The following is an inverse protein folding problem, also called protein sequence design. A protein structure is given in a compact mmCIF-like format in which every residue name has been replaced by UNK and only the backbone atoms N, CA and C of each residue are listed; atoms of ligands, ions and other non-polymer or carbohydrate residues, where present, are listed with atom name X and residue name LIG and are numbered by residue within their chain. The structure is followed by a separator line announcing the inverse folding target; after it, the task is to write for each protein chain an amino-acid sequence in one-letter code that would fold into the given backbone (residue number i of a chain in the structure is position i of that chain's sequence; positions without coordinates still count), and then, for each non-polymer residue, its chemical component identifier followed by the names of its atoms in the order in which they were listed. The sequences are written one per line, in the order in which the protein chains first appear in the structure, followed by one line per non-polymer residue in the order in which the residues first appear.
data_IF_877447806394
#
_entry.id   IF_877447806394
#
_cell.length_a   1.000
_cell.length_b   1.000
_cell.length_c   1.000
_cell.angle_alpha   90.00
_cell.angle_beta   90.00
_cell.angle_gamma   90.00
#
_symmetry.space_group_name_H-M   'P 1'
#
loop_
_entity.id
_entity.type
_entity.pdbx_description
1 polymer ?
#
# COMPACT_ATOMS: atom_id res chain seq x y z
N UNK A 1 64.09 -9.69 56.20
CA UNK A 1 63.47 -10.15 55.05
C UNK A 1 62.27 -10.62 54.66
N UNK A 2 61.02 -10.43 54.68
CA UNK A 2 60.38 -11.28 53.47
C UNK A 2 58.58 -10.38 53.83
N UNK A 3 58.66 -9.88 52.50
CA UNK A 3 57.35 -9.17 52.31
C UNK A 3 56.33 -10.14 51.49
N UNK A 4 55.05 -9.97 52.05
CA UNK A 4 53.85 -11.19 50.96
C UNK A 4 53.34 -10.41 50.77
N UNK A 5 53.34 -10.44 48.93
CA UNK A 5 52.54 -9.73 48.46
C UNK A 5 50.68 -10.36 47.59
N UNK A 6 49.62 -10.11 48.37
CA UNK A 6 48.57 -10.42 47.59
C UNK A 6 48.67 -10.27 46.07
N UNK A 7 48.17 -10.46 45.08
CA UNK A 7 47.82 -10.10 43.90
C UNK A 7 46.25 -10.96 43.66
N UNK A 8 45.39 -9.70 43.79
CA UNK A 8 43.95 -10.04 43.33
C UNK A 8 43.68 -9.65 42.14
N UNK A 9 43.77 -10.54 41.35
CA UNK A 9 43.46 -10.25 39.70
C UNK A 9 41.53 -10.10 39.74
N UNK A 10 41.64 -8.88 39.03
CA UNK A 10 39.78 -9.02 38.75
C UNK A 10 39.92 -9.22 37.55
N UNK A 11 38.86 -10.17 36.97
CA UNK A 11 38.93 -10.61 36.04
C UNK A 11 37.84 -9.49 35.10
N UNK A 12 38.42 -9.14 34.16
CA UNK A 12 37.27 -8.17 32.69
C UNK A 12 36.63 -9.06 32.16
N UNK A 13 35.23 -9.13 33.01
CA UNK A 13 34.13 -10.03 32.59
C UNK A 13 33.36 -8.95 31.04
N UNK A 14 33.84 -9.21 29.84
CA UNK A 14 33.20 -8.32 28.98
C UNK A 14 31.70 -9.10 28.69
N UNK A 15 30.89 -8.32 29.09
CA UNK A 15 29.13 -8.47 28.18
C UNK A 15 29.87 -8.16 26.57
N UNK A 16 29.67 -9.56 26.18
CA UNK A 16 28.88 -9.95 24.84
C UNK A 16 28.19 -9.07 24.23
N UNK A 17 27.42 -8.39 24.07
CA UNK A 17 25.72 -8.07 24.13
C UNK A 17 25.66 -8.61 22.18
N UNK A 18 24.81 -9.41 23.02
CA UNK A 18 24.62 -10.30 21.39
C UNK A 18 24.02 -9.40 20.61
N UNK A 19 23.81 -9.15 19.41
CA UNK A 19 22.62 -8.16 18.77
C UNK A 19 21.54 -9.05 18.68
N UNK A 20 20.26 -8.19 19.11
CA UNK A 20 18.99 -8.24 18.57
C UNK A 20 18.79 -8.21 17.95
N UNK A 21 18.61 -9.19 16.66
CA UNK A 21 18.29 -9.20 15.61
C UNK A 21 16.81 -9.23 15.49
N UNK A 22 16.28 -8.46 15.50
CA UNK A 22 14.90 -8.29 15.28
C UNK A 22 14.28 -8.92 14.36
N UNK A 23 13.93 -10.20 14.02
CA UNK A 23 13.65 -11.13 12.66
C UNK A 23 12.05 -10.53 12.82
N UNK A 24 12.52 -9.35 11.58
CA UNK A 24 11.18 -8.85 10.68
C UNK A 24 10.78 -10.61 10.44
N UNK A 25 9.28 -10.96 11.59
CA UNK A 25 8.95 -12.05 10.39
C UNK A 25 8.28 -11.73 9.14
N UNK A 26 8.70 -12.25 7.85
CA UNK A 26 7.95 -11.77 6.71
C UNK A 26 6.40 -12.61 6.64
N UNK A 27 5.85 -11.66 6.30
CA UNK A 27 4.41 -12.62 5.64
C UNK A 27 4.36 -12.80 4.27
N UNK A 28 4.79 -14.37 4.17
CA UNK A 28 4.59 -15.01 2.67
C UNK A 28 3.13 -14.99 1.89
N UNK A 29 2.44 -15.14 2.44
CA UNK A 29 1.13 -14.94 2.40
C UNK A 29 0.05 -14.06 2.36
N UNK A 30 0.38 -12.45 1.99
CA UNK A 30 -0.38 -11.73 1.92
C UNK A 30 -1.46 -11.65 1.54
N UNK A 31 -2.73 -11.06 2.26
CA UNK A 31 -3.75 -10.63 1.34
C UNK A 31 -4.63 -9.47 1.17
N UNK A 32 -4.37 -8.76 0.17
CA UNK A 32 -4.54 -7.56 -0.23
C UNK A 32 -6.31 -7.34 -0.85
N UNK A 33 -6.97 -6.33 0.13
CA UNK A 33 -8.14 -5.53 -0.48
C UNK A 33 -8.26 -5.13 -2.20
N UNK A 34 -9.12 -5.49 -2.63
CA UNK A 34 -9.69 -5.00 -3.48
C UNK A 34 -10.84 -3.92 -3.92
N UNK A 35 -10.89 -2.63 -3.27
CA UNK A 35 -11.93 -1.66 -3.30
C UNK A 35 -12.92 -1.94 -4.43
N UNK A 36 -14.37 -2.12 -4.33
CA UNK A 36 -15.25 -1.84 -5.23
C UNK A 36 -15.70 -0.47 -5.66
N UNK A 37 -16.83 -0.56 -6.50
CA UNK A 37 -17.05 0.76 -7.27
C UNK A 37 -18.42 0.90 -7.67
N UNK A 38 -19.22 1.63 -7.48
CA UNK A 38 -20.55 1.78 -8.15
C UNK A 38 -20.64 1.14 -9.67
N UNK A 39 -21.56 0.71 -10.15
CA UNK A 39 -21.74 0.66 -11.41
C UNK A 39 -23.15 1.68 -11.48
N UNK A 40 -22.34 2.15 -13.01
CA UNK A 40 -22.17 2.86 -13.75
C UNK A 40 -23.10 2.91 -14.93
N UNK A 41 -23.45 4.05 -15.63
CA UNK A 41 -24.01 3.51 -17.38
C UNK A 41 -23.02 3.11 -18.00
N UNK A 42 -21.72 3.53 -18.12
CA UNK A 42 -20.72 2.36 -18.69
C UNK A 42 -20.52 0.91 -18.44
N UNK A 43 -21.01 0.39 -16.91
CA UNK A 43 -20.74 -0.64 -16.70
C UNK A 43 -22.23 -0.97 -16.38
N UNK A 44 -22.99 -1.00 -16.39
CA UNK A 44 -24.55 -1.02 -16.33
C UNK A 44 -24.97 -2.59 -17.04
N UNK A 45 -24.34 -2.96 -17.90
CA UNK A 45 -24.47 -4.49 -17.57
C UNK A 45 -24.29 -5.56 -16.66
N UNK A 46 -23.59 -5.06 -15.53
CA UNK A 46 -22.95 -6.12 -14.42
C UNK A 46 -24.38 -6.46 -13.22
N UNK A 47 -24.57 -7.19 -12.80
CA UNK A 47 -25.47 -7.40 -12.18
C UNK A 47 -25.30 -7.12 -10.62
N UNK A 48 -25.80 -6.27 -9.25
CA UNK A 48 -25.52 -5.54 -8.46
C UNK A 48 -25.39 -4.12 -8.43
N UNK A 49 -24.92 -3.72 -6.92
CA UNK A 49 -24.71 -2.12 -6.86
C UNK A 49 -23.56 -1.85 -6.93
N UNK A 50 -22.47 -2.59 -6.75
CA UNK A 50 -20.81 -2.41 -7.36
C UNK A 50 -20.43 -3.46 -8.11
N UNK A 51 -19.00 -3.41 -8.14
CA UNK A 51 -17.79 -4.25 -8.93
C UNK A 51 -16.19 -4.15 -9.03
N UNK A 52 -15.42 -4.72 -8.91
CA UNK A 52 -14.80 -4.96 -9.34
C UNK A 52 -13.98 -5.70 -10.87
N UNK A 53 -13.39 -4.41 -11.58
CA UNK A 53 -12.47 -5.57 -12.84
C UNK A 53 -11.67 -6.65 -12.36
N UNK A 54 -11.88 -8.12 -13.17
CA UNK A 54 -11.41 -8.66 -12.95
C UNK A 54 -9.89 -8.92 -13.21
N UNK A 55 -9.02 -8.15 -14.12
CA UNK A 55 -7.86 -7.77 -14.28
C UNK A 55 -7.18 -6.96 -13.06
N UNK A 56 -7.65 -6.35 -12.05
CA UNK A 56 -7.01 -5.96 -11.19
C UNK A 56 -6.56 -7.38 -9.46
N UNK A 57 -7.81 -8.05 -9.92
CA UNK A 57 -7.24 -9.37 -9.45
C UNK A 57 -6.40 -10.11 -9.68
N UNK A 58 -6.60 -10.32 -10.80
CA UNK A 58 -5.01 -10.92 -11.77
C UNK A 58 -3.76 -10.34 -11.33
N UNK A 59 -3.72 -9.15 -11.67
CA UNK A 59 -3.01 -8.07 -11.27
C UNK A 59 -2.29 -8.27 -9.76
N UNK A 60 -2.75 -8.64 -8.54
CA UNK A 60 -2.71 -8.93 -7.20
C UNK A 60 -2.00 -10.58 -7.54
N UNK A 61 -3.40 -11.29 -7.67
CA UNK A 61 -2.62 -12.83 -7.49
C UNK A 61 -1.49 -12.88 -8.32
N UNK A 62 -0.72 -12.75 -9.54
CA UNK A 62 0.44 -12.36 -10.39
C UNK A 62 1.81 -12.16 -9.38
N UNK A 63 1.49 -11.20 -8.21
CA UNK A 63 2.79 -10.62 -7.15
C UNK A 63 2.61 -11.49 -6.00
N UNK A 64 2.01 -13.04 -6.39
CA UNK A 64 1.78 -13.78 -5.09
C UNK A 64 0.81 -13.57 -3.87
N UNK A 65 -0.32 -12.88 -3.86
CA UNK A 65 -0.97 -12.54 -2.31
C UNK A 65 -2.54 -12.25 -3.06
N UNK A 66 -3.33 -12.86 -1.79
CA UNK A 66 -4.73 -13.20 -2.70
C UNK A 66 -5.43 -12.11 -2.35
N UNK A 67 -6.47 -12.06 -2.67
CA UNK A 67 -7.39 -10.95 -2.99
C UNK A 67 -8.75 -11.28 -1.83
N UNK A 68 -9.35 -10.24 -1.46
CA UNK A 68 -10.32 -9.98 -0.58
C UNK A 68 -11.26 -8.91 -1.40
N UNK A 69 -12.21 -8.79 -1.89
CA UNK A 69 -12.67 -7.28 -2.63
C UNK A 69 -13.34 -7.01 -1.25
N UNK A 70 -13.28 -5.35 -1.28
CA UNK A 70 -13.64 -4.46 -0.48
C UNK A 70 -15.02 -3.72 -0.99
N UNK A 71 -15.73 -3.70 -0.41
CA UNK A 71 -17.33 -3.55 -0.71
C UNK A 71 -17.03 -2.40 -0.56
N UNK A 72 -18.13 -1.54 -0.81
CA UNK A 72 -18.64 0.09 -1.04
C UNK A 72 -19.48 0.04 0.07
N UNK A 73 -20.41 1.06 0.61
CA UNK A 73 -21.18 1.30 1.65
C UNK A 73 -21.68 0.42 2.56
N UNK A 74 -20.19 0.17 3.35
CA UNK A 74 -20.25 -0.63 4.47
C UNK A 74 -20.06 0.29 5.93
N UNK A 75 -19.82 -0.13 7.22
CA UNK A 75 -19.66 0.86 8.39
C UNK A 75 -18.38 1.14 8.11
N UNK A 76 -18.38 2.12 9.04
CA UNK A 76 -16.77 2.28 9.47
C UNK A 76 -16.39 1.32 10.33
N UNK A 77 -17.11 0.64 11.43
CA UNK A 77 -15.99 -0.68 11.87
C UNK A 77 -16.12 -2.03 11.08
N UNK A 78 -16.46 -2.33 10.17
CA UNK A 78 -16.96 -2.92 9.14
C UNK A 78 -15.31 -2.77 8.26
N UNK A 79 -15.11 -1.51 8.12
CA UNK A 79 -14.54 -1.20 7.33
C UNK A 79 -12.72 -1.42 8.30
N UNK A 80 -12.97 -1.00 9.58
CA UNK A 80 -11.81 -0.97 10.44
C UNK A 80 -11.75 -2.55 10.76
N UNK A 81 -12.38 -3.61 11.02
CA UNK A 81 -12.29 -5.14 11.12
C UNK A 81 -11.56 -5.17 9.92
N UNK A 82 -12.01 -5.10 8.85
CA UNK A 82 -11.27 -5.35 7.44
C UNK A 82 -10.08 -5.34 7.47
N UNK A 83 -9.67 -3.88 8.16
CA UNK A 83 -8.38 -3.48 8.05
C UNK A 83 -7.35 -3.96 8.11
N UNK A 84 -7.73 -4.21 9.80
CA UNK A 84 -6.94 -5.57 10.93
C UNK A 84 -6.54 -6.75 10.50
N UNK A 85 -7.65 -7.11 9.08
CA UNK A 85 -7.60 -8.35 8.90
C UNK A 85 -6.80 -8.59 7.55
N UNK A 86 -6.43 -7.42 6.74
CA UNK A 86 -5.62 -7.61 5.50
C UNK A 86 -4.53 -6.67 5.43
N UNK A 87 -3.12 -7.04 4.49
CA UNK A 87 -1.84 -6.49 4.84
C UNK A 87 -1.85 -5.78 3.42
N UNK A 88 -2.81 -4.51 3.19
CA UNK A 88 -2.76 -3.66 2.31
C UNK A 88 -4.03 -3.30 1.04
N UNK A 89 -4.09 -2.34 0.41
CA UNK A 89 -5.56 -2.33 -0.34
C UNK A 89 -4.78 -1.44 -1.38
N UNK A 90 -5.73 -2.03 -2.87
CA UNK A 90 -5.43 -1.07 -4.17
C UNK A 90 -6.91 -0.67 -4.31
N UNK A 91 -6.77 0.96 -4.55
CA UNK A 91 -7.58 1.53 -5.31
C UNK A 91 -7.80 1.46 -7.23
N UNK A 92 -8.57 0.29 -7.29
CA UNK A 92 -8.61 0.52 -8.23
C UNK A 92 -8.94 1.92 -9.38
N UNK A 93 -8.43 1.67 -10.82
CA UNK A 93 -9.34 2.87 -11.77
C UNK A 93 -11.13 2.39 -12.19
N UNK A 94 -11.26 3.60 -12.42
CA UNK A 94 -12.93 3.75 -12.54
C UNK A 94 -13.59 5.26 -12.58
N UNK A 95 -14.78 5.32 -12.35
CA UNK A 95 -15.29 6.52 -13.65
C UNK A 95 -16.65 7.02 -12.33
N UNK A 96 -16.39 6.87 -11.36
CA UNK A 96 -16.93 7.65 -10.15
C UNK A 96 -16.77 8.67 -9.73
N UNK A 97 -17.72 9.35 -8.68
CA UNK A 97 -16.59 10.79 -8.22
C UNK A 97 -16.21 10.33 -7.20
N UNK A 98 -14.90 11.60 -7.42
CA UNK A 98 -13.94 11.24 -6.26
C UNK A 98 -14.74 12.05 -5.10
N UNK A 99 -15.76 12.83 -4.53
CA UNK A 99 -16.24 13.46 -3.26
C UNK A 99 -17.43 12.50 -2.73
N UNK A 100 -18.13 12.29 -3.68
CA UNK A 100 -19.89 11.57 -3.26
C UNK A 100 -19.60 9.88 -3.18
N UNK A 101 -19.12 9.77 -4.00
CA UNK A 101 -19.19 7.45 -3.96
C UNK A 101 -18.92 7.11 -3.16
N UNK A 102 -19.52 6.06 -2.91
CA UNK A 102 -19.22 4.90 -1.89
C UNK A 102 -17.69 4.27 -2.09
N UNK A 103 -17.19 4.36 -3.08
CA UNK A 103 -15.96 4.30 -3.95
C UNK A 103 -14.76 5.46 -2.72
N UNK A 104 -15.12 6.34 -3.12
CA UNK A 104 -14.52 7.75 -2.56
C UNK A 104 -14.50 7.89 -0.48
N UNK A 105 -15.53 7.55 0.02
CA UNK A 105 -15.61 7.19 1.37
C UNK A 105 -15.44 6.22 1.62
N UNK A 106 -15.12 4.98 1.13
CA UNK A 106 -14.46 4.02 1.69
C UNK A 106 -13.26 4.39 1.33
N UNK A 107 -12.33 4.87 0.38
CA UNK A 107 -11.07 4.88 0.34
C UNK A 107 -10.34 6.18 0.98
N UNK A 108 -11.26 7.24 1.36
CA UNK A 108 -11.00 7.90 2.72
C UNK A 108 -10.46 7.27 4.21
N UNK A 109 -11.66 6.64 4.37
CA UNK A 109 -11.31 5.79 5.56
C UNK A 109 -9.65 5.18 5.91
N UNK A 110 -9.98 3.70 4.39
CA UNK A 110 -8.81 3.15 4.99
C UNK A 110 -7.13 3.94 4.62
N UNK A 111 -7.54 5.08 3.72
CA UNK A 111 -6.12 6.07 3.78
C UNK A 111 -5.68 6.63 5.03
N UNK A 112 -7.45 7.44 5.58
CA UNK A 112 -6.72 7.66 7.26
C UNK A 112 -5.99 6.25 8.29
N UNK A 113 -6.58 5.34 8.03
CA UNK A 113 -6.35 3.93 8.89
C UNK A 113 -4.64 3.84 8.38
N UNK A 114 -4.71 3.63 7.52
CA UNK A 114 -3.34 3.56 6.88
C UNK A 114 -2.04 4.55 7.68
N UNK A 115 -2.23 5.73 7.05
CA UNK A 115 -1.45 6.58 7.93
C UNK A 115 -1.34 6.50 9.58
N UNK A 116 -2.12 6.31 9.97
CA UNK A 116 -2.17 5.68 11.61
C UNK A 116 -1.76 5.00 11.67
N UNK A 117 -1.62 3.66 10.98
CA UNK A 117 -0.76 2.73 11.57
C UNK A 117 0.79 2.64 11.14
N UNK A 118 0.64 3.38 9.80
CA UNK A 118 2.33 3.59 9.60
C UNK A 118 2.38 4.68 10.57
N UNK A 119 1.79 5.54 10.82
CA UNK A 119 2.88 6.26 11.58
C UNK A 119 3.26 5.31 13.18
N UNK A 120 2.27 4.90 13.81
CA UNK A 120 3.04 4.08 14.54
C UNK A 120 3.83 2.61 14.37
N UNK A 121 4.22 2.49 13.62
CA UNK A 121 4.97 1.75 12.89
C UNK A 121 4.41 -0.11 12.61
N UNK A 122 3.36 0.03 12.24
CA UNK A 122 2.26 -0.67 11.52
C UNK A 122 2.26 -0.51 10.01
N UNK A 123 3.37 -0.99 9.34
CA UNK A 123 3.14 -0.62 7.85
C UNK A 123 1.83 -1.16 7.11
N UNK A 124 1.54 -0.23 6.41
CA UNK A 124 0.00 -0.40 5.63
C UNK A 124 0.34 0.13 4.25
N UNK A 125 0.51 -0.66 2.95
CA UNK A 125 0.42 -0.27 1.73
C UNK A 125 -0.63 0.06 1.64
N UNK A 126 -0.73 1.24 0.28
CA UNK A 126 -1.93 1.54 -0.11
C UNK A 126 -1.34 1.82 -1.71
N UNK A 127 -2.25 1.04 -2.85
CA UNK A 127 -1.71 1.50 -4.31
C UNK A 127 -2.86 1.88 -4.78
N UNK A 128 -2.76 3.09 -5.54
CA UNK A 128 -3.82 3.70 -6.40
C UNK A 128 -3.55 3.64 -7.82
N UNK A 129 -4.41 3.38 -8.86
CA UNK A 129 -4.61 3.31 -9.85
C UNK A 129 -5.41 3.74 -10.98
N UNK A 130 -5.05 5.03 -11.98
CA UNK A 130 -6.50 5.58 -12.32
C UNK A 130 -7.36 6.43 -11.52
N UNK A 131 -8.39 6.50 -11.35
CA UNK A 131 -9.06 7.03 -10.27
C UNK A 131 -8.42 6.89 -8.91
N UNK A 132 -7.78 5.55 -8.50
CA UNK A 132 -7.50 5.74 -7.22
C UNK A 132 -6.01 6.26 -7.11
N UNK A 133 -5.20 6.65 -8.55
CA UNK A 133 -4.38 7.46 -8.49
C UNK A 133 -4.66 9.11 -7.93
N UNK A 134 -5.90 9.20 -8.71
CA UNK A 134 -6.27 10.82 -8.16
C UNK A 134 -7.38 10.67 -7.26
N UNK A 135 -7.87 9.63 -6.13
CA UNK A 135 -8.05 9.95 -4.95
C UNK A 135 -7.40 10.06 -4.26
N UNK A 136 -6.24 9.61 -4.44
CA UNK A 136 -4.70 9.76 -2.94
C UNK A 136 -4.37 10.82 -3.30
N UNK A 137 -4.52 11.62 -4.46
CA UNK A 137 -3.65 13.12 -4.86
C UNK A 137 -4.84 13.73 -4.07
N UNK A 138 -6.29 13.85 -4.56
CA UNK A 138 -7.29 14.80 -3.55
C UNK A 138 -7.26 14.61 -2.20
N UNK A 139 -6.76 12.93 -1.76
CA UNK A 139 -7.16 13.14 -0.04
C UNK A 139 -5.91 13.64 0.34
N UNK A 140 -4.66 13.72 -0.25
CA UNK A 140 -3.62 14.01 0.13
C UNK A 140 -3.65 15.97 -0.12
N UNK A 141 -3.46 16.04 -1.16
CA UNK A 141 -4.26 17.95 -0.77
C UNK A 141 -5.23 18.13 -0.46
N UNK A 142 -6.29 17.78 -0.10
CA UNK A 142 -7.47 18.30 0.31
C UNK A 142 -7.90 19.15 -0.82
N UNK A 143 -7.69 19.22 -2.22
CA UNK A 143 -8.10 20.46 -3.10
C UNK A 143 -8.49 19.04 -4.32
N UNK A 144 -9.23 19.43 -5.16
CA UNK A 144 -9.46 18.93 -6.77
C UNK A 144 -8.24 19.58 -7.74
N UNK A 145 -7.16 19.09 -7.78
CA UNK A 145 -6.10 19.63 -8.58
C UNK A 145 -6.04 19.01 -10.25
N UNK A 146 -7.29 18.07 -10.47
CA UNK A 146 -6.91 17.21 -12.13
C UNK A 146 -6.74 18.80 -13.38
N UNK A 147 -6.88 18.34 -14.09
CA UNK A 147 -6.80 19.00 -15.26
C UNK A 147 -7.37 17.54 -16.59
N UNK A 148 -7.73 18.51 -17.12
CA UNK A 148 -8.23 17.77 -18.53
C UNK A 148 -7.05 17.15 -19.16
N UNK A 149 -6.62 16.02 -20.05
CA UNK A 149 -5.71 15.71 -20.67
C UNK A 149 -6.60 15.00 -21.59
N UNK A 150 -5.66 14.59 -23.44
CA UNK A 150 -5.96 13.97 -23.84
C UNK A 150 -5.44 12.64 -23.98
N UNK A 151 -5.86 11.98 -23.05
CA UNK A 151 -4.79 10.74 -22.37
C UNK A 151 -5.75 9.49 -22.40
N UNK A 152 -7.00 9.05 -23.24
CA UNK A 152 -8.16 8.24 -23.14
C UNK A 152 -7.84 7.52 -24.81
N UNK A 153 -7.74 6.22 -24.30
CA UNK A 153 -7.54 4.89 -25.30
C UNK A 153 -5.70 5.32 -26.00
N UNK A 154 -4.76 5.98 -25.53
CA UNK A 154 -3.28 5.86 -25.69
C UNK A 154 -2.34 5.12 -25.04
N UNK A 155 -1.93 4.74 -25.53
CA UNK A 155 -0.29 4.13 -24.80
C UNK A 155 0.93 5.00 -25.10
N UNK A 156 1.61 4.83 -24.44
CA UNK A 156 2.73 6.02 -23.78
C UNK A 156 3.35 5.35 -23.49
N UNK A 157 5.34 5.80 -23.24
CA UNK A 157 6.14 5.31 -22.91
C UNK A 157 5.98 6.37 -21.36
N UNK A 158 7.09 6.19 -20.42
CA UNK A 158 7.66 6.66 -18.82
C UNK A 158 8.53 7.55 -18.97
N UNK A 159 8.53 8.70 -19.15
CA UNK A 159 9.37 9.78 -18.97
C UNK A 159 10.04 9.70 -17.50
N UNK A 160 10.62 9.05 -17.08
CA UNK A 160 11.37 8.68 -15.30
C UNK A 160 12.43 9.95 -15.21
N UNK A 161 11.95 10.66 -14.15
CA UNK A 161 12.84 11.35 -13.26
C UNK A 161 13.97 10.81 -12.86
N UNK A 162 14.59 11.54 -12.54
CA UNK A 162 16.12 11.21 -11.83
C UNK A 162 16.11 10.42 -10.67
N UNK A 163 14.97 10.58 -10.29
CA UNK A 163 14.56 9.97 -8.76
C UNK A 163 13.81 8.65 -8.91
N UNK A 164 13.72 8.21 -9.99
CA UNK A 164 13.17 6.90 -9.95
C UNK A 164 14.21 5.82 -9.95
N UNK A 165 15.12 5.93 -10.03
CA UNK A 165 16.62 4.78 -9.28
C UNK A 165 16.43 4.69 -8.52
N UNK A 166 16.33 6.06 -7.58
CA UNK A 166 16.60 5.53 -6.22
C UNK A 166 15.10 5.35 -5.39
N UNK A 167 13.97 5.22 -6.43
CA UNK A 167 12.73 5.04 -5.68
C UNK A 167 12.68 3.60 -5.02
N UNK A 168 11.76 3.20 -4.40
CA UNK A 168 11.22 2.20 -3.29
C UNK A 168 10.55 1.12 -4.63
N UNK A 169 9.95 2.08 -5.73
CA UNK A 169 9.12 1.50 -6.43
C UNK A 169 9.88 0.43 -7.64
N UNK A 170 10.87 1.02 -8.12
CA UNK A 170 11.61 1.17 -9.36
C UNK A 170 12.96 0.17 -8.66
N UNK A 171 13.04 -0.14 -7.73
CA UNK A 171 14.45 -0.25 -6.82
C UNK A 171 14.83 -1.92 -7.68
N UNK A 172 14.10 -2.72 -7.94
CA UNK A 172 14.46 -4.04 -8.34
C UNK A 172 13.90 -3.86 -9.96
N UNK A 173 13.91 -3.05 -10.54
CA UNK A 173 13.43 -3.54 -12.09
C UNK A 173 14.78 -3.45 -12.91
N UNK A 174 14.98 -4.58 -13.73
CA UNK A 174 15.69 -4.38 -14.55
C UNK A 174 16.19 -3.40 -15.47
N UNK A 175 17.75 -2.73 -15.69
CA UNK A 175 18.05 -1.80 -15.90
C UNK A 175 17.38 -2.07 -17.43
N UNK A 176 17.29 -2.60 -18.35
CA UNK A 176 16.82 -2.56 -19.70
C UNK A 176 15.51 -2.65 -19.86
N UNK A 177 15.06 -3.00 -18.65
CA UNK A 177 12.87 -1.88 -19.00
C UNK A 177 13.39 -0.88 -18.05
N UNK A 178 14.12 -0.33 -18.13
CA UNK A 178 14.13 1.24 -17.59
C UNK A 178 14.59 2.30 -18.52
N UNK A 179 15.00 1.84 -19.76
CA UNK A 179 15.14 2.35 -20.96
C UNK A 179 14.27 3.12 -21.68
N UNK A 180 12.83 3.26 -21.40
CA UNK A 180 11.85 3.18 -22.76
C UNK A 180 11.09 4.15 -22.57
#
# INVERSE_FOLDING_TARGET
MRSLLLHVSVGLFSLLTLPNVATTSENDSPIIGVLSQEVNEYTAKRNGESYIAASYVKFVESGGARVIPVMINQTEEEYKTLFNSINGILFPGGGVSLISSGYAKAAKIFYKLAIEANQRGDYFPIWGTCLGFEQLAYLTAQENLLVNTNTTGVSLPLNFTNEATKSRMFKDFPADLMQH
#
